data_IF_331180741775
#
_entry.id   IF_331180741775
#
_cell.length_a   1.000
_cell.length_b   1.000
_cell.length_c   1.000
_cell.angle_alpha   90.00
_cell.angle_beta   90.00
_cell.angle_gamma   90.00
#
_symmetry.space_group_name_H-M   'P 1'
#
loop_
_entity.id
_entity.type
_entity.pdbx_description
1 polymer ?
#
# COMPACT_ATOMS: atom_id res chain seq x y z
N UNK A 1 -7.87 -3.61 -6.71
CA UNK A 1 -6.89 -3.47 -7.36
C UNK A 1 -5.56 -3.86 -6.44
N UNK A 2 -4.81 -4.42 -6.98
CA UNK A 2 -3.51 -5.01 -5.86
C UNK A 2 -2.21 -4.10 -6.31
N UNK A 3 -1.94 -3.21 -5.50
CA UNK A 3 -0.76 -2.53 -5.75
C UNK A 3 0.81 -2.42 -5.43
N UNK A 4 0.90 -3.32 -3.88
CA UNK A 4 2.40 -3.54 -3.99
C UNK A 4 2.36 -5.16 -2.89
N UNK A 5 3.25 -5.87 -2.85
CA UNK A 5 3.43 -6.96 -1.87
C UNK A 5 4.36 -5.69 -0.72
N UNK A 6 3.64 -6.00 0.22
CA UNK A 6 4.58 -5.46 1.78
C UNK A 6 5.76 -6.59 2.20
N UNK A 7 7.36 -5.85 2.17
CA UNK A 7 8.13 -6.73 1.80
C UNK A 7 8.70 -6.69 3.52
N UNK A 8 9.01 -4.91 3.87
CA UNK A 8 9.50 -4.70 5.33
C UNK A 8 8.11 -3.36 5.11
N UNK A 9 8.36 -3.32 6.80
CA UNK A 9 7.40 -2.77 7.81
C UNK A 9 8.71 -1.99 8.66
N UNK A 10 8.13 -0.65 8.63
CA UNK A 10 9.14 0.07 9.32
C UNK A 10 8.40 1.39 10.42
N UNK A 11 8.56 1.62 11.66
CA UNK A 11 8.02 2.07 12.65
C UNK A 11 8.44 3.44 12.61
N UNK A 12 7.71 4.27 12.37
CA UNK A 12 8.85 6.02 11.69
C UNK A 12 8.58 6.96 13.17
N UNK A 13 9.46 7.50 13.84
CA UNK A 13 9.77 8.42 15.20
C UNK A 13 8.63 9.06 14.98
N UNK A 14 7.82 9.75 13.92
CA UNK A 14 6.83 10.41 14.22
C UNK A 14 5.94 9.29 14.45
N UNK A 15 5.56 8.27 14.57
CA UNK A 15 4.13 7.08 15.17
C UNK A 15 3.36 7.03 13.22
N UNK A 16 4.61 7.25 12.25
CA UNK A 16 3.81 6.58 11.22
C UNK A 16 4.34 5.56 10.97
N UNK A 17 3.58 4.65 10.18
CA UNK A 17 4.14 3.09 9.80
C UNK A 17 4.58 3.50 8.39
N UNK A 18 5.82 3.07 7.98
CA UNK A 18 6.27 3.03 6.33
C UNK A 18 6.15 1.13 6.09
N UNK A 19 5.32 1.17 5.08
CA UNK A 19 5.59 0.27 3.86
C UNK A 19 6.32 0.01 3.12
N UNK A 20 7.74 -0.57 2.92
CA UNK A 20 8.26 -1.19 1.38
C UNK A 20 7.87 -2.60 0.84
N UNK A 21 7.66 -2.62 -0.44
CA UNK A 21 7.92 -3.35 -1.49
C UNK A 21 7.56 -3.56 -2.83
N UNK A 22 7.49 -4.50 -3.41
CA UNK A 22 7.60 -4.21 -5.40
C UNK A 22 6.60 -3.60 -5.48
N UNK A 23 6.49 -2.52 -6.44
CA UNK A 23 4.89 -2.78 -7.32
C UNK A 23 4.34 -3.47 -8.41
N UNK A 24 2.83 -3.95 -7.84
CA UNK A 24 2.51 -5.29 -8.69
C UNK A 24 1.71 -4.37 -9.96
N UNK A 25 1.49 -3.01 -9.88
CA UNK A 25 1.09 -2.61 -11.54
C UNK A 25 1.52 -2.72 -12.46
N UNK A 26 1.19 -3.63 -13.64
CA UNK A 26 2.00 -3.90 -15.22
C UNK A 26 2.25 -2.79 -15.49
N UNK A 27 0.92 -1.93 -15.79
CA UNK A 27 0.70 -1.10 -16.92
C UNK A 27 0.84 0.37 -16.47
N UNK A 28 1.68 0.91 -16.09
CA UNK A 28 2.56 2.39 -15.79
C UNK A 28 3.19 3.23 -16.38
N UNK A 29 3.53 3.97 -17.16
CA UNK A 29 4.02 4.70 -17.88
C UNK A 29 5.25 5.82 -17.38
N UNK A 30 3.95 6.28 -16.38
CA UNK A 30 4.68 7.91 -15.35
C UNK A 30 4.72 7.73 -13.80
N UNK A 31 4.93 8.12 -12.76
CA UNK A 31 5.32 8.13 -11.62
C UNK A 31 3.40 8.65 -11.39
N UNK A 32 3.23 9.87 -11.90
CA UNK A 32 1.92 10.50 -11.43
C UNK A 32 0.79 9.35 -11.74
N UNK A 33 0.70 8.00 -12.34
CA UNK A 33 -0.45 7.45 -12.43
C UNK A 33 -0.45 6.40 -11.39
N UNK A 34 0.71 5.96 -10.89
CA UNK A 34 1.03 5.11 -9.43
C UNK A 34 0.37 5.97 -8.33
N UNK A 35 0.88 7.46 -8.21
CA UNK A 35 -0.02 8.27 -7.26
C UNK A 35 -1.48 8.30 -7.10
N UNK A 36 -1.95 8.26 -7.92
CA UNK A 36 -3.18 8.41 -8.15
C UNK A 36 -4.00 6.93 -7.69
N UNK A 37 -2.96 5.91 -7.98
CA UNK A 37 -4.02 4.32 -7.61
C UNK A 37 -3.70 4.11 -6.21
N UNK A 38 -2.48 5.17 -5.24
CA UNK A 38 -2.26 4.88 -3.94
C UNK A 38 -3.45 5.61 -3.01
N UNK A 39 -4.15 6.51 -3.69
CA UNK A 39 -5.01 7.48 -3.04
C UNK A 39 -4.93 8.14 -1.89
N UNK A 40 -6.14 8.65 -0.84
CA UNK A 40 -6.11 8.69 0.54
C UNK A 40 -6.45 7.44 0.99
N UNK A 41 -6.24 6.03 0.64
CA UNK A 41 -6.91 5.44 1.47
C UNK A 41 -6.33 4.10 0.56
N UNK A 42 -6.02 3.18 1.64
CA UNK A 42 -5.62 1.55 0.84
C UNK A 42 -5.78 0.77 2.03
N UNK A 43 -6.41 -0.69 1.48
CA UNK A 43 -6.60 -1.85 2.40
C UNK A 43 -5.37 -2.55 2.68
N UNK A 44 -5.19 -2.70 3.85
CA UNK A 44 -3.63 -3.54 3.85
C UNK A 44 -4.14 -4.88 5.02
N UNK A 45 -3.87 -5.77 4.74
CA UNK A 45 -4.20 -7.20 5.68
C UNK A 45 -3.23 -7.13 6.89
N UNK A 46 -3.64 -7.97 7.91
CA UNK A 46 -3.17 -7.51 9.48
C UNK A 46 -2.45 -9.43 8.80
N UNK A 47 -1.58 -9.50 10.08
CA UNK A 47 -1.04 -11.00 10.69
C UNK A 47 -2.35 -12.31 10.59
N UNK A 48 -3.87 -11.49 11.40
CA UNK A 48 -4.83 -12.24 11.67
C UNK A 48 -5.50 -12.57 9.77
N UNK A 49 -4.79 -12.32 8.85
CA UNK A 49 -5.84 -11.93 7.85
C UNK A 49 -6.89 -11.02 7.33
N UNK A 50 -7.02 -10.39 8.46
CA UNK A 50 -7.95 -9.16 8.03
C UNK A 50 -7.69 -7.85 7.63
N UNK A 51 -8.50 -7.27 6.50
CA UNK A 51 -8.26 -6.32 5.94
C UNK A 51 -8.70 -4.89 6.87
N UNK A 52 -7.76 -4.05 6.62
CA UNK A 52 -8.21 -2.33 7.22
C UNK A 52 -7.63 -1.59 6.16
N UNK A 53 -8.94 -0.59 6.19
CA UNK A 53 -8.44 0.50 5.31
C UNK A 53 -7.82 1.56 6.58
N UNK A 54 -6.78 2.40 5.42
CA UNK A 54 -5.67 2.98 6.61
C UNK A 54 -5.34 4.17 5.40
N UNK A 55 -5.35 5.22 6.23
CA UNK A 55 -4.83 6.30 5.58
C UNK A 55 -3.20 6.66 4.72
N UNK A 56 -3.68 6.97 3.69
CA UNK A 56 -1.91 7.65 3.26
C UNK A 56 -1.60 8.30 3.41
N UNK A 57 -0.60 9.07 4.52
CA UNK A 57 0.21 9.87 4.71
C UNK A 57 1.49 10.56 3.21
N UNK A 58 1.44 9.47 2.28
CA UNK A 58 2.53 10.03 1.79
C UNK A 58 3.38 8.44 1.02
N UNK A 59 3.79 8.97 -0.29
CA UNK A 59 4.68 7.55 -0.74
C UNK A 59 5.91 8.29 -1.33
N UNK A 60 6.66 7.01 -1.55
CA UNK A 60 7.85 7.34 -2.16
C UNK A 60 7.77 6.30 -3.27
N UNK A 61 8.36 6.43 -4.69
CA UNK A 61 8.55 5.59 -5.51
C UNK A 61 9.94 5.56 -6.31
N UNK A 62 10.39 4.13 -6.26
CA UNK A 62 11.56 4.36 -6.71
C UNK A 62 12.20 3.10 -7.18
N UNK A 63 12.32 2.97 -8.64
CA UNK A 63 13.18 2.35 -9.86
C UNK A 63 14.57 1.57 -9.50
N UNK A 64 14.66 0.31 -8.93
CA UNK A 64 15.76 -0.07 -8.46
C UNK A 64 16.74 -0.65 -9.83
N UNK A 65 17.79 -1.19 -10.00
CA UNK A 65 18.22 -1.43 -11.41
C UNK A 65 18.25 -2.26 -12.18
N UNK A 66 17.24 -3.25 -11.63
CA UNK A 66 16.75 -4.34 -12.14
C UNK A 66 15.44 -3.70 -13.08
N UNK A 67 15.52 -2.57 -12.82
CA UNK A 67 13.55 -1.96 -13.95
C UNK A 67 12.18 -2.03 -12.93
N UNK A 68 12.71 -2.97 -11.92
CA UNK A 68 11.42 -2.74 -10.78
C UNK A 68 11.02 -1.84 -9.93
N UNK A 69 9.98 -1.49 -10.11
CA UNK A 69 9.29 -0.08 -9.92
C UNK A 69 9.16 -1.03 -7.91
N UNK A 70 9.87 0.24 -6.38
CA UNK A 70 9.91 -0.04 -5.26
C UNK A 70 8.88 0.71 -5.18
N UNK A 71 8.23 0.86 -3.97
CA UNK A 71 7.06 1.97 -3.42
C UNK A 71 7.32 1.72 -1.63
N UNK A 72 7.57 2.78 -1.30
CA UNK A 72 7.49 2.87 0.04
C UNK A 72 6.30 3.78 0.96
N UNK A 73 5.26 3.27 1.53
CA UNK A 73 3.88 3.81 1.57
C UNK A 73 3.89 4.31 3.30
N UNK A 74 3.93 5.60 3.42
CA UNK A 74 3.94 5.78 4.53
C UNK A 74 2.21 5.92 4.82
N UNK A 75 1.28 5.41 6.35
CA UNK A 75 0.38 5.38 6.57
C UNK A 75 0.19 5.51 8.18
N UNK A 76 -1.03 6.31 8.50
CA UNK A 76 -1.35 6.37 9.78
C UNK A 76 -2.14 4.96 10.30
N UNK A 77 -1.09 4.55 10.62
CA UNK A 77 -1.27 3.16 11.78
C UNK A 77 -1.62 3.22 13.06
N UNK A 78 -2.29 3.53 13.88
CA UNK A 78 -2.37 3.42 15.14
C UNK A 78 -1.55 2.21 15.95
N UNK A 79 -0.48 2.38 16.65
CA UNK A 79 0.35 1.49 17.54
C UNK A 79 -0.86 0.98 17.99
N UNK A 80 -0.69 -0.45 18.23
CA UNK A 80 -1.59 -1.01 18.88
C UNK A 80 -2.30 -2.41 18.54
N UNK A 81 -3.28 -2.02 17.20
CA UNK A 81 -4.26 -2.57 16.84
C UNK A 81 -4.13 -3.93 16.28
N UNK A 82 -2.91 -4.06 15.02
CA UNK A 82 -2.86 -5.49 14.16
C UNK A 82 -1.16 -4.90 13.89
N UNK A 83 -0.53 -6.14 14.17
CA UNK A 83 0.55 -6.10 13.27
C UNK A 83 0.42 -6.86 11.62
N UNK A 84 0.97 -5.86 11.16
CA UNK A 84 0.58 -5.73 9.42
C UNK A 84 2.10 -6.72 8.93
N UNK A 85 1.11 -8.09 8.11
CA UNK A 85 1.80 -9.01 7.90
C UNK A 85 2.70 -9.08 6.69
N UNK A 86 3.77 -9.56 6.78
CA UNK A 86 4.84 -9.32 6.04
C UNK A 86 4.38 -10.06 4.54
N UNK A 87 4.78 -9.81 3.61
CA UNK A 87 4.57 -10.30 2.25
C UNK A 87 2.41 -10.26 2.18
N UNK A 88 1.91 -9.34 3.06
CA UNK A 88 0.78 -9.20 2.59
C UNK A 88 0.36 -7.84 1.18
N UNK A 89 -0.96 -8.11 0.39
CA UNK A 89 -1.02 -7.31 -0.43
C UNK A 89 -1.76 -5.89 0.06
N UNK A 90 -1.13 -4.60 -0.64
CA UNK A 90 -1.64 -2.96 -0.52
C UNK A 90 -2.70 -3.07 -1.64
N UNK A 91 -4.10 -2.76 -1.26
CA UNK A 91 -5.15 -2.70 -2.35
C UNK A 91 -5.71 -1.48 -2.19
N UNK A 92 -5.95 -0.75 -3.32
CA UNK A 92 -6.65 0.34 -3.58
C UNK A 92 -7.66 0.05 -3.00
N UNK A 93 -8.28 0.84 -1.83
CA UNK A 93 -10.11 1.14 -1.24
C UNK A 93 -11.17 1.17 -2.35
N UNK A 94 -10.76 1.78 -3.39
CA UNK A 94 -11.82 2.91 -4.29
C UNK A 94 -12.35 1.20 -5.33
N UNK A 95 -12.35 -0.15 -4.77
CA UNK A 95 -12.61 -0.64 -5.78
C UNK A 95 -13.27 -1.77 -5.23
N UNK A 96 -14.37 -1.21 -4.53
CA UNK A 96 -15.75 -2.42 -4.34
C UNK A 96 -16.97 -1.62 -4.17
N UNK A 97 -17.36 -0.66 -4.95
CA UNK A 97 -18.83 -0.26 -5.67
C UNK A 97 -19.22 -0.41 -7.04
N UNK A 98 -18.68 -1.41 -7.23
CA UNK A 98 -19.51 -1.60 -8.70
C UNK A 98 -19.88 -3.33 -9.04
N UNK A 99 -20.02 -3.43 -7.98
CA UNK A 99 -20.89 -5.16 -8.30
C UNK A 99 -22.24 -5.15 -7.11
N UNK A 100 -22.82 -4.34 -7.40
CA UNK A 100 -24.42 -4.40 -6.74
C UNK A 100 -25.30 -3.64 -7.68
N UNK A 101 -25.39 -3.62 -9.00
CA UNK A 101 -26.47 -2.95 -9.63
C UNK A 101 -26.38 -3.90 -10.99
N UNK A 102 -26.75 -4.62 -11.17
CA UNK A 102 -27.30 -5.25 -12.60
C UNK A 102 -28.55 -6.20 -12.43
#
# INVERSE_FOLDING_TARGET
>A
MELMIVKDVMLAKSGQTILTGPLLLKTFSRRSEIERFFGSSVKVSSISGEHAPVPVLGFSISQAMSGTWQVSLAIAYPGGIHEISLNSLVVNDEAIQSEKTA
#
